data_IF_170420225225
#
_entry.id   IF_170420225225
#
_cell.length_a   1.000
_cell.length_b   1.000
_cell.length_c   1.000
_cell.angle_alpha   90.00
_cell.angle_beta   90.00
_cell.angle_gamma   90.00
#
_symmetry.space_group_name_H-M   'P 1'
#
loop_
_entity.id
_entity.type
_entity.pdbx_description
1 polymer ?
#
# COMPACT_ATOMS: atom_id res chain seq x y z
N UNK A 1 2.56 -9.48 -7.03
CA UNK A 1 2.38 -8.56 -6.94
C UNK A 1 1.10 -8.23 -6.90
N UNK A 2 0.18 -7.66 -7.02
CA UNK A 2 -1.61 -7.57 -6.86
C UNK A 2 -1.85 -6.85 -8.53
N UNK A 3 -2.60 -7.48 -8.77
CA UNK A 3 -3.43 -6.75 -10.08
C UNK A 3 -4.16 -5.75 -9.44
N UNK A 4 -4.26 -4.28 -10.22
CA UNK A 4 -4.96 -3.41 -10.05
C UNK A 4 -6.42 -3.60 -10.19
N UNK A 5 -5.90 -4.01 -11.75
CA UNK A 5 -7.46 -4.09 -12.73
C UNK A 5 -8.18 -5.13 -12.23
N UNK A 6 -7.91 -6.00 -11.56
CA UNK A 6 -9.04 -7.17 -10.91
C UNK A 6 -9.82 -6.41 -9.69
N UNK A 7 -8.13 -5.91 -8.89
CA UNK A 7 -8.96 -5.06 -7.65
C UNK A 7 -10.52 -3.95 -7.65
N UNK A 8 -10.26 -3.37 -8.94
CA UNK A 8 -11.39 -2.61 -9.59
C UNK A 8 -11.77 -1.42 -8.44
N UNK A 9 -10.54 -0.79 -7.68
CA UNK A 9 -10.71 -0.09 -6.48
C UNK A 9 -10.99 -0.63 -5.11
N UNK A 10 -11.42 -2.17 -4.92
CA UNK A 10 -11.67 -2.44 -3.90
C UNK A 10 -10.46 -2.32 -3.13
N UNK A 11 -10.82 -2.73 -1.59
CA UNK A 11 -9.99 -2.70 -0.50
C UNK A 11 -9.05 -3.89 -0.41
N UNK A 12 -7.74 -3.55 -0.20
CA UNK A 12 -6.69 -4.99 -0.14
C UNK A 12 -7.19 -5.32 1.18
N UNK A 13 -7.47 -5.99 1.89
CA UNK A 13 -7.56 -6.31 3.58
C UNK A 13 -5.39 -6.72 3.47
N UNK A 14 -5.06 -6.43 4.87
CA UNK A 14 -4.07 -7.17 5.11
C UNK A 14 -4.07 -7.51 6.31
N UNK A 15 -3.30 -8.80 7.40
CA UNK A 15 -2.88 -8.86 8.22
C UNK A 15 -1.41 -9.58 8.72
N UNK A 16 -1.24 -8.92 9.90
CA UNK A 16 0.24 -10.09 10.50
C UNK A 16 0.10 -10.30 11.75
N UNK A 17 0.12 -11.81 11.35
CA UNK A 17 -0.35 -12.90 12.76
C UNK A 17 0.72 -12.71 13.66
N UNK A 18 1.98 -11.99 13.39
CA UNK A 18 3.41 -12.24 14.48
C UNK A 18 2.76 -11.06 15.57
N UNK A 19 1.99 -9.66 14.72
CA UNK A 19 2.23 -8.51 15.81
C UNK A 19 0.58 -8.14 15.71
N UNK A 20 -0.15 -9.26 15.31
CA UNK A 20 -1.80 -9.07 15.87
C UNK A 20 -2.48 -7.80 14.94
N UNK A 21 -1.61 -6.84 14.13
CA UNK A 21 -1.78 -6.15 13.49
C UNK A 21 -2.49 -6.39 12.52
N UNK A 22 -3.60 -5.63 11.98
CA UNK A 22 -4.91 -6.06 10.17
C UNK A 22 -4.61 -4.69 9.69
N UNK A 23 -5.45 -4.25 9.02
CA UNK A 23 -5.87 -3.13 8.00
C UNK A 23 -6.76 -3.79 7.02
N UNK A 24 -6.85 -2.42 5.95
CA UNK A 24 -7.00 -2.35 4.95
C UNK A 24 -5.89 -1.65 3.48
N UNK A 25 -5.61 -1.51 2.39
CA UNK A 25 -4.97 -0.96 1.63
C UNK A 25 -6.23 -0.02 0.60
N UNK A 26 -6.39 1.19 0.55
CA UNK A 26 -7.28 1.70 -0.31
C UNK A 26 -6.61 2.87 -1.36
N UNK A 27 -7.42 3.30 -1.88
CA UNK A 27 -7.05 4.44 -2.55
C UNK A 27 -5.89 3.91 -3.71
N UNK A 28 -5.64 2.87 -3.65
CA UNK A 28 -4.75 2.16 -4.79
C UNK A 28 -4.20 2.60 -6.25
N UNK A 29 -3.53 3.66 -6.56
CA UNK A 29 -3.42 4.21 -7.77
C UNK A 29 -1.82 3.89 -8.72
N UNK A 30 -2.42 3.53 -9.56
CA UNK A 30 -0.84 3.30 -10.40
C UNK A 30 -1.00 4.31 -11.28
N UNK A 31 0.42 4.74 -11.33
CA UNK A 31 0.81 5.74 -12.34
C UNK A 31 2.55 5.38 -12.52
N UNK A 32 2.66 5.94 -13.96
CA UNK A 32 4.24 5.77 -14.77
C UNK A 32 4.85 7.36 -14.63
N UNK A 33 5.33 7.41 -13.34
CA UNK A 33 6.30 8.77 -13.68
C UNK A 33 8.01 8.67 -14.48
N UNK A 34 8.48 9.53 -15.60
CA UNK A 34 9.41 9.36 -15.73
C UNK A 34 9.78 7.56 -16.43
N UNK A 35 8.81 6.98 -16.82
CA UNK A 35 9.41 5.71 -17.09
C UNK A 35 9.37 4.37 -16.06
N UNK A 36 9.39 4.97 -14.61
CA UNK A 36 9.33 4.37 -13.43
C UNK A 36 7.67 3.91 -12.94
N UNK A 37 7.40 2.63 -12.97
CA UNK A 37 6.07 2.68 -12.18
C UNK A 37 5.93 2.58 -10.90
N UNK A 38 4.95 3.38 -10.27
CA UNK A 38 4.84 4.17 -9.11
C UNK A 38 3.04 3.64 -8.58
N UNK A 39 2.93 3.17 -7.56
CA UNK A 39 1.42 3.25 -6.90
C UNK A 39 1.41 3.74 -5.47
N UNK A 40 0.48 4.91 -5.49
CA UNK A 40 0.17 5.06 -4.52
C UNK A 40 -1.05 4.68 -3.46
N UNK A 41 -1.15 4.54 -1.84
CA UNK A 41 -2.09 4.48 -1.62
C UNK A 41 -2.21 4.99 -0.15
N UNK A 42 -3.79 4.67 0.37
CA UNK A 42 -3.87 4.95 1.63
C UNK A 42 -4.03 3.59 2.55
N UNK A 43 -3.04 3.36 3.88
CA UNK A 43 -3.04 1.74 4.70
C UNK A 43 -3.56 2.28 5.98
N UNK A 44 -4.19 1.64 6.26
CA UNK A 44 -5.25 1.37 8.10
C UNK A 44 -3.85 0.28 8.49
N UNK A 45 -3.94 1.01 9.62
CA UNK A 45 -3.03 0.11 10.72
C UNK A 45 -4.09 -0.10 12.08
N UNK A 46 -5.21 -1.58 12.22
CA UNK A 46 -5.29 -1.52 13.42
C UNK A 46 -4.35 -2.56 14.02
N UNK A 47 -4.49 -1.61 15.26
CA UNK A 47 -3.77 -2.61 16.60
C UNK A 47 -4.37 -2.60 17.95
N UNK A 48 -3.60 -2.94 19.15
CA UNK A 48 -4.31 -2.95 20.44
C UNK A 48 -4.47 -1.62 20.87
N UNK A 49 -3.35 -0.62 20.64
CA UNK A 49 -3.26 0.85 20.59
C UNK A 49 -3.95 1.55 20.09
N UNK A 50 -4.50 1.25 18.95
CA UNK A 50 -5.98 2.06 18.51
C UNK A 50 -5.75 1.43 16.50
N UNK A 51 -6.17 2.61 16.12
CA UNK A 51 -6.15 2.69 14.68
C UNK A 51 -5.36 3.78 13.70
N UNK A 52 -4.49 3.56 12.78
CA UNK A 52 -3.69 4.85 12.49
C UNK A 52 -3.97 4.67 10.67
N UNK A 53 -3.76 5.91 10.15
CA UNK A 53 -3.80 5.90 8.59
C UNK A 53 -2.34 6.33 8.19
N UNK A 54 -1.90 5.96 6.98
CA UNK A 54 -1.14 6.28 6.38
C UNK A 54 -1.33 6.72 5.07
N UNK A 55 -0.37 7.48 4.19
CA UNK A 55 -0.48 7.76 2.97
C UNK A 55 1.11 6.90 2.58
N UNK A 56 1.19 6.33 1.58
CA UNK A 56 2.30 5.95 1.01
C UNK A 56 2.26 5.72 -0.54
N UNK A 57 3.47 5.72 -0.96
CA UNK A 57 3.82 5.31 -2.61
C UNK A 57 4.71 4.10 -2.73
N UNK A 58 4.90 3.47 -3.44
CA UNK A 58 5.98 2.44 -3.53
C UNK A 58 6.29 2.97 -5.10
N UNK A 59 7.52 2.39 -5.44
CA UNK A 59 7.85 2.06 -7.19
C UNK A 59 8.72 0.74 -7.53
N UNK A 60 8.35 0.66 -8.89
CA UNK A 60 9.20 -0.68 -8.96
C UNK A 60 10.41 -0.42 -9.14
N UNK A 61 10.97 -1.11 -8.70
CA UNK A 61 12.36 -0.92 -8.67
C UNK A 61 13.16 -2.48 -9.40
N UNK A 62 14.54 -2.20 -9.50
CA UNK A 62 14.82 -3.34 -10.41
C UNK A 62 14.86 -4.91 -10.17
N UNK A 63 14.79 -5.75 -11.35
CA UNK A 63 14.50 -6.79 -10.86
C UNK A 63 12.83 -7.68 -10.26
N UNK A 64 12.26 -6.48 -10.41
CA UNK A 64 10.52 -6.43 -10.16
C UNK A 64 10.44 -6.05 -8.88
N UNK A 65 11.16 -5.90 -7.93
CA UNK A 65 10.82 -5.49 -6.64
C UNK A 65 10.16 -4.04 -6.40
N UNK A 66 9.59 -3.82 -5.45
CA UNK A 66 8.79 -2.51 -5.04
C UNK A 66 9.59 -1.62 -4.02
N UNK A 67 9.76 -0.97 -4.06
CA UNK A 67 10.55 0.02 -3.21
C UNK A 67 9.39 1.15 -2.40
N UNK A 68 9.72 1.47 -1.22
CA UNK A 68 8.69 2.42 -0.72
C UNK A 68 9.87 3.93 -0.89
N UNK A 69 9.02 4.81 -1.03
CA UNK A 69 9.82 6.24 -1.81
C UNK A 69 9.36 7.32 -0.63
N UNK A 70 7.68 7.16 -0.64
CA UNK A 70 6.97 8.17 0.33
C UNK A 70 6.35 6.92 1.70
N UNK A 71 6.30 7.50 2.68
CA UNK A 71 5.04 6.65 3.94
C UNK A 71 5.29 7.60 4.69
N UNK A 72 3.80 8.33 5.58
CA UNK A 72 3.96 9.30 6.59
C UNK A 72 2.28 8.96 7.22
N UNK A 73 2.20 9.36 8.30
CA UNK A 73 0.73 8.85 9.23
C UNK A 73 0.14 10.34 8.58
N UNK A 74 -1.24 10.28 8.34
CA UNK A 74 -2.29 11.39 8.24
C UNK A 74 -2.75 11.65 9.85
#
# INVERSE_FOLDING_TARGET
>A
SADIQELAGQAVPWANSDTGSRGSITELAESRDNGQLCRRFTASRESFDGVALFKGEVCLAGAGAWRMQDFKAL
#
